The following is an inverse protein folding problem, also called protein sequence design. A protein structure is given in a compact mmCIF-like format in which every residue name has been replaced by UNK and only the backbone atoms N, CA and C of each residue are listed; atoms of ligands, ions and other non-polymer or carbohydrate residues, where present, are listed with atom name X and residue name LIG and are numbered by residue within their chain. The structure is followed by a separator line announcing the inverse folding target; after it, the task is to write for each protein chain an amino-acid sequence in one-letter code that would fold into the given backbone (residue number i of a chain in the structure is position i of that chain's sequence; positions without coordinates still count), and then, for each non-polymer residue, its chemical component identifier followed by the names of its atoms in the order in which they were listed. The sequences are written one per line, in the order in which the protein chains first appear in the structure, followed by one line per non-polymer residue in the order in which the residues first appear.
data_IF_859291765205
#
_entry.id   IF_859291765205
#
_cell.length_a   1.000
_cell.length_b   1.000
_cell.length_c   1.000
_cell.angle_alpha   90.00
_cell.angle_beta   90.00
_cell.angle_gamma   90.00
#
_symmetry.space_group_name_H-M   'P 1'
#
loop_
_entity.id
_entity.type
_entity.pdbx_description
1 polymer ?
#
# COMPACT_ATOMS: atom_id res chain seq x y z
N UNK A 1 50.92 34.13 23.07
CA UNK A 1 52.14 33.56 24.40
C UNK A 1 53.31 33.65 24.13
N UNK A 2 53.88 33.21 23.14
CA UNK A 2 55.42 32.98 22.45
C UNK A 2 56.09 34.60 22.82
N UNK A 3 55.18 35.63 22.29
CA UNK A 3 56.06 37.08 22.14
C UNK A 3 56.22 37.17 23.71
N UNK A 4 55.10 37.49 24.80
CA UNK A 4 55.27 37.34 25.88
C UNK A 4 56.52 36.35 26.86
N UNK A 5 56.70 35.23 26.54
CA UNK A 5 57.54 33.89 27.01
C UNK A 5 58.79 34.98 26.53
N UNK A 6 58.97 35.31 24.90
CA UNK A 6 60.33 35.77 24.42
C UNK A 6 60.21 37.58 25.33
N UNK A 7 59.69 38.52 26.10
CA UNK A 7 59.69 38.95 26.65
C UNK A 7 60.78 39.32 28.27
N UNK A 8 59.50 37.92 28.62
CA UNK A 8 60.08 37.64 29.90
C UNK A 8 61.35 36.85 29.90
N UNK A 9 62.18 36.30 28.63
CA UNK A 9 63.20 35.81 28.75
C UNK A 9 64.21 36.80 28.67
N UNK A 10 63.76 38.02 27.99
CA UNK A 10 64.91 39.22 27.95
C UNK A 10 64.73 40.15 28.66
N UNK A 11 64.16 39.94 29.61
CA UNK A 11 63.52 40.76 30.91
C UNK A 11 64.38 40.09 32.03
N UNK A 12 64.40 38.52 32.51
CA UNK A 12 64.74 37.78 33.60
C UNK A 12 66.50 37.92 33.41
N UNK A 13 66.97 38.00 31.33
CA UNK A 13 68.48 37.91 31.40
C UNK A 13 69.05 39.66 31.83
N UNK A 14 68.35 40.79 31.77
CA UNK A 14 68.85 42.02 31.97
C UNK A 14 68.72 42.08 33.68
N UNK A 15 67.68 41.59 34.27
CA UNK A 15 67.59 41.26 35.61
C UNK A 15 68.79 40.55 36.18
N UNK A 16 69.08 39.45 35.71
CA UNK A 16 70.35 38.86 36.12
C UNK A 16 72.14 39.60 36.00
N UNK A 17 71.70 40.50 34.95
CA UNK A 17 73.07 41.56 34.55
C UNK A 17 72.93 42.40 35.77
N UNK A 18 71.86 43.06 36.26
CA UNK A 18 71.72 44.32 36.85
C UNK A 18 72.19 43.79 38.36
N UNK A 19 72.57 42.51 38.70
CA UNK A 19 72.68 41.83 39.90
C UNK A 19 71.95 41.73 41.60
N UNK A 20 72.49 42.74 42.73
CA UNK A 20 71.81 42.67 43.59
C UNK A 20 69.96 43.53 43.15
N UNK A 21 70.23 44.76 42.61
CA UNK A 21 69.09 45.39 42.47
C UNK A 21 68.28 44.74 41.68
N UNK A 22 68.62 43.78 40.39
CA UNK A 22 67.53 43.33 39.54
C UNK A 22 66.78 42.14 40.21
N UNK A 23 67.07 41.59 41.49
CA UNK A 23 66.58 40.59 42.19
C UNK A 23 65.40 40.15 42.29
N UNK A 24 64.33 41.42 42.34
CA UNK A 24 62.67 41.52 42.32
C UNK A 24 62.35 41.60 41.05
N UNK A 25 62.89 41.84 39.65
CA UNK A 25 62.52 41.86 39.24
C UNK A 25 63.11 40.71 38.06
N UNK A 26 63.97 39.70 38.41
CA UNK A 26 63.96 38.55 37.87
C UNK A 26 63.05 37.45 38.46
N UNK A 27 62.41 38.02 39.14
CA UNK A 27 61.16 37.08 40.47
C UNK A 27 59.87 37.29 39.44
N UNK A 28 59.80 38.41 39.28
CA UNK A 28 58.76 39.34 38.30
C UNK A 28 58.67 38.26 37.04
N UNK A 29 59.90 38.39 36.38
CA UNK A 29 60.25 37.82 35.04
C UNK A 29 59.90 36.19 34.94
N UNK A 30 60.26 35.40 35.63
CA UNK A 30 59.91 34.23 35.92
C UNK A 30 58.56 33.55 35.92
N UNK A 31 57.81 34.64 36.97
CA UNK A 31 56.47 34.43 37.26
C UNK A 31 55.63 35.01 36.25
N UNK A 32 56.04 36.05 35.12
CA UNK A 32 55.78 36.06 33.74
C UNK A 32 55.58 35.18 32.51
N UNK A 33 56.80 34.34 32.67
CA UNK A 33 57.00 33.26 31.89
C UNK A 33 55.83 32.04 32.44
N UNK A 34 56.36 31.67 33.61
CA UNK A 34 55.56 30.67 33.59
C UNK A 34 53.88 30.72 33.43
N UNK A 35 53.53 32.17 33.75
CA UNK A 35 52.05 32.63 33.44
C UNK A 35 51.65 32.50 31.73
N UNK A 36 52.69 32.91 31.16
CA UNK A 36 53.21 32.62 29.61
C UNK A 36 52.68 31.26 29.16
N UNK A 37 53.67 30.45 29.57
CA UNK A 37 53.50 29.00 29.51
C UNK A 37 52.04 28.22 29.48
N UNK A 38 51.80 28.49 30.55
CA UNK A 38 50.15 28.32 31.37
C UNK A 38 49.01 28.82 30.09
N UNK A 39 49.29 30.48 29.66
CA UNK A 39 48.44 30.38 28.70
C UNK A 39 48.42 29.70 27.36
N UNK A 40 50.14 30.02 27.29
CA UNK A 40 49.99 28.91 25.88
C UNK A 40 49.20 27.38 25.90
N UNK A 41 49.13 26.93 26.87
CA UNK A 41 49.07 25.57 27.45
C UNK A 41 47.31 26.02 27.13
N UNK A 42 46.53 26.50 27.76
CA UNK A 42 45.08 26.39 28.14
C UNK A 42 44.66 27.10 26.67
N UNK A 43 45.36 27.94 25.27
CA UNK A 43 45.02 28.04 24.44
C UNK A 43 45.00 27.12 23.48
N UNK A 44 45.91 26.19 23.67
CA UNK A 44 46.12 25.26 22.54
C UNK A 44 44.87 24.09 22.67
N UNK A 45 44.55 23.72 24.55
CA UNK A 45 43.53 22.80 24.74
C UNK A 45 42.35 23.42 24.36
N UNK A 46 41.92 24.64 24.24
CA UNK A 46 40.74 25.54 23.69
C UNK A 46 40.46 25.18 22.48
N UNK A 47 42.03 25.19 21.45
CA UNK A 47 41.66 25.46 20.29
C UNK A 47 41.09 23.95 19.34
N UNK A 48 42.25 22.41 20.17
CA UNK A 48 41.55 21.30 20.27
C UNK A 48 39.95 21.26 20.30
N UNK A 49 39.26 21.64 21.67
CA UNK A 49 37.90 21.83 22.13
C UNK A 49 37.19 22.02 20.86
N UNK A 50 37.91 23.56 20.41
CA UNK A 50 36.75 24.01 19.30
C UNK A 50 36.96 23.29 17.94
N UNK A 51 37.93 22.68 17.75
CA UNK A 51 38.25 22.19 16.65
C UNK A 51 37.05 20.32 16.62
N UNK A 52 37.09 20.10 18.02
CA UNK A 52 35.87 19.15 18.16
C UNK A 52 34.91 19.40 18.28
N UNK A 53 34.32 20.55 18.56
CA UNK A 53 33.25 21.39 18.46
C UNK A 53 32.43 21.64 17.10
N UNK A 54 33.74 21.91 16.24
CA UNK A 54 33.12 22.00 14.91
C UNK A 54 33.18 20.72 14.20
N UNK A 55 33.97 19.64 14.14
CA UNK A 55 33.71 18.49 13.61
C UNK A 55 32.21 17.84 14.47
N UNK A 56 31.81 18.10 15.44
CA UNK A 56 30.57 17.23 15.85
C UNK A 56 29.73 17.71 15.42
N UNK A 57 29.80 19.36 15.47
CA UNK A 57 28.61 20.24 14.42
C UNK A 57 28.53 19.67 12.52
N UNK A 58 29.77 19.76 12.40
CA UNK A 58 30.02 19.39 11.14
C UNK A 58 28.76 17.72 10.30
N UNK A 59 29.39 16.35 11.94
CA UNK A 59 28.65 15.62 11.75
C UNK A 59 27.34 15.94 11.89
N UNK A 60 26.74 16.71 12.90
CA UNK A 60 25.31 16.99 12.98
C UNK A 60 24.55 17.29 11.87
N UNK A 61 25.66 18.40 10.99
CA UNK A 61 24.88 18.54 9.77
C UNK A 61 24.61 17.78 8.69
N UNK A 62 25.38 16.72 8.49
CA UNK A 62 25.29 15.83 7.71
C UNK A 62 24.40 14.75 7.97
N UNK A 63 24.33 14.47 9.33
CA UNK A 63 23.17 14.02 10.06
C UNK A 63 21.54 14.05 9.72
N UNK A 64 22.10 15.73 10.10
CA UNK A 64 20.79 16.37 9.51
C UNK A 64 20.02 16.27 8.45
N UNK A 65 20.78 16.56 7.32
CA UNK A 65 20.62 16.43 5.65
C UNK A 65 19.84 15.23 5.54
N UNK A 66 21.14 13.88 6.11
CA UNK A 66 20.50 12.52 5.73
C UNK A 66 19.02 12.51 6.79
N UNK A 67 18.96 12.99 7.32
CA UNK A 67 17.48 12.29 8.08
C UNK A 67 16.36 13.28 7.18
N UNK A 68 16.56 14.31 7.16
CA UNK A 68 15.66 15.15 5.88
C UNK A 68 15.66 14.30 4.74
N UNK A 69 16.32 13.96 3.82
CA UNK A 69 16.15 13.15 2.71
C UNK A 69 15.30 11.31 3.17
N UNK A 70 15.53 10.98 4.18
CA UNK A 70 14.59 9.96 5.00
C UNK A 70 13.22 9.85 4.88
N UNK A 71 12.82 11.43 5.69
CA UNK A 71 11.37 12.08 5.88
C UNK A 71 10.94 12.17 4.49
N UNK A 72 11.60 12.84 3.81
CA UNK A 72 11.01 13.50 2.12
C UNK A 72 10.63 11.51 1.50
N UNK A 73 11.32 11.10 1.78
CA UNK A 73 11.30 9.23 0.99
C UNK A 73 10.20 8.85 1.63
N UNK A 74 9.94 9.18 2.98
CA UNK A 74 8.76 8.75 4.12
C UNK A 74 7.62 8.97 3.33
N UNK A 75 7.62 10.48 3.22
CA UNK A 75 6.39 11.49 2.95
C UNK A 75 6.00 10.78 1.39
N UNK A 76 6.87 10.73 0.53
CA UNK A 76 6.57 9.74 -0.80
C UNK A 76 5.52 8.42 -0.63
N UNK A 77 6.33 8.07 0.24
CA UNK A 77 6.08 6.49 0.15
C UNK A 77 4.43 6.34 0.65
N UNK A 78 4.03 6.65 2.18
CA UNK A 78 2.94 7.26 2.37
C UNK A 78 1.78 7.99 1.79
N UNK A 79 2.54 8.83 1.29
CA UNK A 79 1.30 9.49 -0.39
C UNK A 79 0.83 8.29 -1.18
N UNK A 80 1.33 7.34 -1.66
CA UNK A 80 1.41 6.60 -2.39
C UNK A 80 0.50 5.50 -1.91
N UNK A 81 0.92 5.56 -0.94
CA UNK A 81 -0.17 4.33 -0.09
C UNK A 81 -1.39 5.42 0.12
N UNK A 82 -1.24 6.45 0.41
CA UNK A 82 -2.70 6.93 0.46
C UNK A 82 -3.28 7.17 -1.26
N UNK A 83 -2.79 6.98 -2.30
CA UNK A 83 -3.51 6.84 -3.26
C UNK A 83 -4.07 5.36 -3.49
N UNK A 84 -3.35 4.49 -3.14
CA UNK A 84 -3.76 2.68 -3.40
C UNK A 84 -4.61 2.88 -2.96
N UNK A 85 -4.82 3.15 -1.66
CA UNK A 85 -5.97 3.19 -0.71
C UNK A 85 -7.36 3.44 -1.38
N UNK A 86 -7.24 4.73 -1.52
CA UNK A 86 -8.15 5.45 -2.44
C UNK A 86 -8.88 4.55 -3.72
N UNK A 87 -8.20 4.15 -4.70
CA UNK A 87 -8.33 3.17 -5.84
C UNK A 87 -8.91 1.66 -5.02
N UNK A 88 -8.62 1.36 -3.44
CA UNK A 88 -9.36 0.49 -3.28
C UNK A 88 -10.25 1.19 -2.58
N UNK A 89 -10.87 2.08 -1.99
CA UNK A 89 -12.06 2.04 -1.85
C UNK A 89 -13.54 2.42 -2.09
N UNK A 90 -12.49 3.10 -3.59
CA UNK A 90 -12.98 3.53 -5.20
C UNK A 90 -13.92 1.94 -5.94
N UNK A 91 -12.72 0.50 -5.57
CA UNK A 91 -13.09 -0.49 -6.14
C UNK A 91 -14.61 -1.01 -4.99
N UNK A 92 -14.55 -0.67 -4.06
CA UNK A 92 -15.48 -1.54 -2.93
C UNK A 92 -16.64 -0.66 -3.23
N UNK A 93 -16.66 0.51 -3.29
CA UNK A 93 -17.79 1.44 -3.61
C UNK A 93 -18.15 1.06 -5.05
N UNK A 94 -17.85 0.84 -6.12
CA UNK A 94 -18.32 0.62 -7.09
C UNK A 94 -18.86 -1.50 -7.12
N UNK A 95 -18.36 -1.51 -6.09
CA UNK A 95 -19.35 -3.28 -5.96
C UNK A 95 -21.00 -3.37 -4.99
N UNK A 96 -20.97 -2.56 -4.27
CA UNK A 96 -22.86 -2.07 -4.37
C UNK A 96 -23.59 -2.06 -5.53
N UNK A 97 -23.33 -1.15 -6.40
CA UNK A 97 -24.35 -1.27 -7.83
C UNK A 97 -24.24 -2.19 -8.40
N UNK A 98 -23.34 -3.15 -8.85
CA UNK A 98 -23.27 -4.91 -9.15
C UNK A 98 -23.90 -5.66 -8.21
N UNK A 99 -23.88 -5.48 -6.96
CA UNK A 99 -24.74 -6.25 -6.26
C UNK A 99 -25.96 -6.16 -6.30
N UNK A 100 -26.63 -5.15 -6.68
CA UNK A 100 -27.80 -4.45 -6.75
C UNK A 100 -28.52 -4.92 -8.27
N UNK A 101 -27.31 -5.08 -9.24
CA UNK A 101 -28.09 -5.27 -10.22
C UNK A 101 -27.62 -7.03 -10.76
N UNK A 102 -27.03 -7.62 -10.07
CA UNK A 102 -26.78 -9.13 -9.77
C UNK A 102 -28.16 -9.56 -9.07
N UNK A 103 -28.71 -9.10 -7.63
CA UNK A 103 -30.25 -9.48 -7.82
C UNK A 103 -31.33 -9.09 -8.37
N UNK A 104 -31.59 -8.05 -8.66
CA UNK A 104 -32.07 -7.70 -10.76
C UNK A 104 -32.17 -8.46 -11.24
N UNK A 105 -31.27 -9.30 -11.79
CA UNK A 105 -30.83 -10.10 -12.95
C UNK A 105 -31.60 -12.34 -12.21
N UNK A 106 -31.07 -12.51 -10.96
CA UNK A 106 -31.40 -13.09 -10.02
C UNK A 106 -33.30 -13.27 -9.73
N UNK A 107 -33.70 -11.84 -9.57
CA UNK A 107 -35.32 -11.62 -9.67
C UNK A 107 -35.99 -11.57 -11.47
N UNK A 108 -35.33 -11.73 -12.33
CA UNK A 108 -35.69 -11.61 -13.13
C UNK A 108 -35.72 -13.15 -13.76
N UNK A 109 -34.80 -13.76 -13.53
CA UNK A 109 -34.21 -15.51 -13.64
C UNK A 109 -35.54 -16.08 -13.00
N UNK A 110 -35.78 -16.01 -11.67
CA UNK A 110 -36.81 -16.26 -10.85
C UNK A 110 -38.16 -16.36 -11.65
N UNK A 111 -38.70 -15.36 -12.07
CA UNK A 111 -39.69 -14.71 -12.90
C UNK A 111 -39.42 -15.68 -13.82
N UNK A 112 -38.16 -15.88 -14.65
CA UNK A 112 -38.16 -16.74 -16.23
C UNK A 112 -38.39 -18.37 -15.77
N UNK A 113 -38.14 -18.62 -14.41
CA UNK A 113 -38.14 -20.09 -14.16
C UNK A 113 -39.79 -20.42 -13.65
N UNK A 114 -40.59 -19.23 -13.17
CA UNK A 114 -41.72 -19.55 -13.16
C UNK A 114 -42.62 -19.64 -14.13
N UNK A 115 -42.40 -19.17 -15.25
CA UNK A 115 -42.65 -18.78 -16.75
C UNK A 115 -42.48 -20.14 -17.41
N UNK A 116 -41.46 -20.88 -17.58
CA UNK A 116 -40.69 -22.19 -17.85
C UNK A 116 -41.98 -23.03 -16.79
N UNK A 117 -41.88 -23.36 -15.64
CA UNK A 117 -42.61 -24.66 -15.36
C UNK A 117 -44.58 -24.50 -15.50
N UNK A 118 -45.18 -23.17 -15.40
CA UNK A 118 -46.48 -22.69 -16.58
C UNK A 118 -46.14 -23.34 -17.48
N UNK A 119 -45.17 -23.34 -18.39
CA UNK A 119 -45.02 -23.63 -19.77
C UNK A 119 -45.08 -25.30 -19.99
N UNK A 120 -44.34 -25.93 -18.75
CA UNK A 120 -44.03 -27.10 -18.88
C UNK A 120 -45.50 -27.96 -18.66
N UNK A 121 -46.73 -27.69 -17.44
CA UNK A 121 -48.05 -27.42 -17.27
C UNK A 121 -48.55 -27.57 -18.47
N UNK A 122 -48.80 -26.88 -19.30
CA UNK A 122 -49.34 -26.68 -20.19
C UNK A 122 -48.98 -27.69 -21.42
N UNK A 123 -47.68 -28.44 -21.07
CA UNK A 123 -47.09 -28.85 -22.38
C UNK A 123 -47.06 -30.26 -21.96
N UNK A 124 -47.58 -30.48 -20.61
CA UNK A 124 -47.98 -31.80 -20.03
C UNK A 124 -49.73 -32.35 -20.24
N UNK A 125 -50.53 -31.37 -20.07
CA UNK A 125 -51.91 -31.27 -20.20
C UNK A 125 -52.02 -31.31 -21.62
N UNK A 126 -51.42 -30.69 -23.04
CA UNK A 126 -51.49 -30.44 -24.14
C UNK A 126 -51.11 -32.29 -24.63
N UNK A 127 -50.39 -32.82 -24.06
CA UNK A 127 -49.24 -34.56 -24.19
C UNK A 127 -50.65 -35.25 -23.77
N UNK A 128 -51.30 -34.80 -22.50
CA UNK A 128 -52.61 -36.06 -22.41
C UNK A 128 -53.27 -35.82 -23.04
N UNK A 129 -53.71 -34.92 -23.66
CA UNK A 129 -54.84 -34.45 -24.50
C UNK A 129 -55.00 -35.31 -26.14
N UNK A 130 -53.52 -35.46 -26.05
CA UNK A 130 -52.45 -36.01 -27.72
C UNK A 130 -52.96 -37.72 -27.65
N UNK A 131 -52.67 -37.94 -26.11
CA UNK A 131 -52.89 -39.51 -26.11
C UNK A 131 -54.02 -39.89 -25.68
N UNK A 132 -55.55 -38.94 -25.73
CA UNK A 132 -56.50 -39.29 -25.66
C UNK A 132 -57.23 -39.26 -26.82
N UNK A 133 -56.76 -38.26 -27.71
CA UNK A 133 -57.20 -38.29 -29.11
C UNK A 133 -56.86 -39.45 -30.02
N UNK A 134 -55.70 -40.06 -29.75
CA UNK A 134 -54.85 -40.78 -30.23
C UNK A 134 -55.70 -42.19 -29.95
N UNK A 135 -56.18 -42.24 -29.02
CA UNK A 135 -57.21 -43.39 -28.29
C UNK A 135 -58.21 -43.96 -29.03
N UNK A 136 -59.07 -42.27 -29.06
CA UNK A 136 -60.35 -42.35 -29.57
C UNK A 136 -60.11 -42.16 -31.62
N UNK A 137 -59.09 -41.68 -31.88
CA UNK A 137 -58.88 -42.33 -33.61
C UNK A 137 -58.38 -43.94 -33.32
N UNK A 138 -58.05 -44.32 -32.72
CA UNK A 138 -57.66 -45.90 -32.68
C UNK A 138 -59.01 -46.84 -32.62
N UNK A 139 -60.04 -46.07 -31.98
CA UNK A 139 -61.12 -46.39 -31.75
C UNK A 139 -62.06 -46.17 -32.75
N UNK A 140 -62.13 -45.19 -33.48
CA UNK A 140 -62.58 -44.86 -35.23
C UNK A 140 -62.06 -46.17 -36.12
N UNK A 141 -60.88 -46.35 -36.23
CA UNK A 141 -60.28 -47.06 -36.92
C UNK A 141 -60.30 -48.70 -37.03
N UNK A 142 -60.65 -49.24 -35.89
CA UNK A 142 -61.38 -50.44 -35.27
C UNK A 142 -62.68 -50.57 -35.56
N UNK A 143 -63.30 -49.88 -35.65
CA UNK A 143 -64.56 -49.56 -36.22
C UNK A 143 -65.12 -49.97 -37.47
N UNK A 144 -64.53 -48.67 -38.23
CA UNK A 144 -64.28 -48.60 -39.86
C UNK A 144 -63.56 -50.02 -40.26
N UNK A 145 -62.69 -50.38 -39.48
CA UNK A 145 -61.80 -51.96 -40.14
C UNK A 145 -62.95 -52.63 -40.14
N UNK A 146 -64.42 -53.05 -38.63
CA UNK A 146 -65.13 -54.22 -38.78
C UNK A 146 -66.06 -53.42 -40.00
N UNK A 147 -66.80 -52.42 -40.33
CA UNK A 147 -67.55 -51.88 -40.93
C UNK A 147 -67.23 -52.55 -42.55
N UNK A 148 -65.73 -52.19 -43.05
CA UNK A 148 -65.01 -52.66 -44.57
C UNK A 148 -65.13 -53.98 -44.30
N UNK A 149 -64.93 -54.89 -43.47
CA UNK A 149 -64.92 -56.75 -43.33
C UNK A 149 -66.20 -56.63 -43.27
N UNK A 150 -67.42 -55.95 -42.74
CA UNK A 150 -68.67 -56.53 -42.89
C UNK A 150 -69.10 -56.38 -43.98
N UNK A 151 -68.69 -54.92 -44.54
CA UNK A 151 -69.35 -54.58 -46.29
C UNK A 151 -68.57 -56.00 -47.11
N UNK A 152 -67.30 -55.72 -47.37
CA UNK A 152 -66.80 -57.43 -48.31
C UNK A 152 -67.16 -58.37 -48.05
N UNK A 153 -67.94 -58.89 -46.46
CA UNK A 153 -68.84 -60.24 -46.55
C UNK A 153 -69.85 -60.00 -47.10
N UNK A 154 -70.42 -58.66 -47.12
CA UNK A 154 -71.94 -58.44 -47.65
C UNK A 154 -71.75 -58.67 -49.46
N UNK A 155 -70.58 -57.86 -49.91
CA UNK A 155 -70.21 -57.97 -51.46
C UNK A 155 -70.32 -59.49 -51.92
N UNK A 156 -69.48 -60.39 -51.34
CA UNK A 156 -68.95 -61.18 -51.51
C UNK A 156 -70.17 -62.61 -51.39
N UNK A 157 -71.45 -62.67 -50.86
CA UNK A 157 -72.47 -63.24 -50.83
C UNK A 157 -73.48 -63.10 -52.39
N UNK A 158 -73.17 -61.91 -52.46
CA UNK A 158 -73.93 -61.48 -53.91
C UNK A 158 -73.20 -61.63 -54.97
N UNK A 159 -71.63 -62.03 -54.99
CA UNK A 159 -70.67 -62.48 -56.13
C UNK A 159 -71.54 -64.58 -56.10
N UNK A 160 -72.51 -64.28 -56.75
CA UNK A 160 -73.04 -65.53 -57.27
C UNK A 160 -72.03 -65.62 -58.77
#
# INVERSE_FOLDING_TARGET
ADQTNLLSLNAAIEAEKAGEYGRGFAVVATEVRRLADQTAVATYDIEQMVREIQSAVSAGVMGMDKFSEEVRRGMFEVTQVGEQLSQIIQQVQALAPRVLMVNEGMQAQATGAEQINQALVQLADASSQTVESLRQASFAIDELSQVAVGLRGGVSRFKV
#
